data_IF_594965784075
#
_entry.id   IF_594965784075
#
_cell.length_a   1.000
_cell.length_b   1.000
_cell.length_c   1.000
_cell.angle_alpha   90.00
_cell.angle_beta   90.00
_cell.angle_gamma   90.00
#
_symmetry.space_group_name_H-M   'P 1'
#
loop_
_entity.id
_entity.type
_entity.pdbx_description
1 polymer ?
#
# COMPACT_ATOMS: atom_id res chain seq x y z
N UNK A 1 -4.91 10.05 -8.32
CA UNK A 1 -4.56 9.75 -7.39
C UNK A 1 -4.29 10.48 -5.93
N UNK A 2 -5.57 10.34 -5.06
CA UNK A 2 -5.92 11.59 -4.34
C UNK A 2 -5.34 11.17 -3.00
N UNK A 3 -4.19 10.24 -2.71
CA UNK A 3 -3.18 10.75 -1.13
C UNK A 3 -2.16 11.00 -1.51
N UNK A 4 -0.95 11.16 -0.52
CA UNK A 4 -0.13 11.64 -0.48
C UNK A 4 1.25 10.49 -0.80
N UNK A 5 1.93 11.20 -1.55
CA UNK A 5 3.31 9.83 -2.04
C UNK A 5 4.58 10.69 -1.84
N UNK A 6 5.61 10.14 -0.96
CA UNK A 6 7.03 11.37 -0.85
C UNK A 6 7.93 9.97 -1.24
N UNK A 7 9.01 10.06 -2.20
CA UNK A 7 10.11 9.48 -2.35
C UNK A 7 9.97 8.04 -2.52
N UNK A 8 9.02 8.30 -3.75
CA UNK A 8 8.34 6.62 -3.18
C UNK A 8 8.02 6.36 -5.06
N UNK A 9 7.66 5.48 -5.55
CA UNK A 9 7.90 4.96 -6.88
C UNK A 9 6.39 4.54 -7.21
N UNK A 10 5.51 4.74 -8.12
CA UNK A 10 4.03 4.11 -8.23
C UNK A 10 4.04 3.82 -9.74
N UNK A 11 4.06 2.63 -9.95
CA UNK A 11 3.94 1.78 -11.59
C UNK A 11 2.78 2.19 -11.93
N UNK A 12 2.85 1.91 -13.35
CA UNK A 12 1.61 1.90 -14.11
C UNK A 12 0.31 1.57 -13.45
N UNK A 13 -1.01 2.28 -13.54
CA UNK A 13 -2.00 1.66 -12.05
C UNK A 13 -2.28 1.63 -11.18
N UNK A 14 -1.03 1.72 -10.23
CA UNK A 14 -1.43 2.15 -8.83
C UNK A 14 -2.12 3.28 -8.77
N UNK A 15 -2.63 3.12 -7.63
CA UNK A 15 -3.75 3.97 -6.91
C UNK A 15 -3.76 3.91 -5.23
N UNK A 16 -3.47 5.33 -5.26
CA UNK A 16 -3.52 5.45 -3.75
C UNK A 16 -4.52 6.77 -3.21
N UNK A 17 -5.51 5.83 -2.55
CA UNK A 17 -6.64 6.57 -2.38
C UNK A 17 -6.64 7.51 -1.38
N UNK A 18 -7.66 8.65 -1.62
CA UNK A 18 -7.90 9.68 -0.83
C UNK A 18 -7.34 9.46 1.22
N UNK A 19 -6.71 10.16 1.88
CA UNK A 19 -6.06 10.26 3.15
C UNK A 19 -5.31 9.48 3.16
N UNK A 20 -4.75 8.08 2.02
CA UNK A 20 -3.29 7.33 2.30
C UNK A 20 -1.66 7.87 2.31
N UNK A 21 -0.84 7.63 2.82
CA UNK A 21 0.51 8.29 2.57
C UNK A 21 1.50 7.27 2.28
N UNK A 22 1.79 7.39 1.15
CA UNK A 22 3.12 6.35 0.88
C UNK A 22 4.19 6.91 1.13
N UNK A 23 5.40 6.50 1.54
CA UNK A 23 6.60 7.56 2.04
C UNK A 23 7.58 6.01 1.87
N UNK A 24 8.55 6.73 1.15
CA UNK A 24 9.94 5.87 0.68
C UNK A 24 9.56 4.27 0.47
N UNK A 25 8.66 3.61 -0.17
CA UNK A 25 7.78 2.88 -0.97
C UNK A 25 8.26 2.54 -2.32
N UNK A 26 7.54 1.86 -2.62
CA UNK A 26 7.77 0.99 -4.26
C UNK A 26 6.64 0.69 -4.40
N UNK A 27 5.39 0.86 -4.93
CA UNK A 27 4.07 0.49 -5.16
C UNK A 27 4.17 0.04 -6.95
N UNK A 28 3.58 -1.27 -6.93
CA UNK A 28 4.10 -1.99 -8.59
C UNK A 28 2.77 -1.45 -9.02
N UNK A 29 2.62 -2.20 -10.08
CA UNK A 29 1.73 -1.82 -11.27
C UNK A 29 -0.07 -2.51 -10.45
N UNK A 30 -1.27 -1.73 -11.02
CA UNK A 30 -2.52 -2.48 -10.59
C UNK A 30 -2.23 -2.11 -8.82
N UNK A 31 -1.21 -2.45 -7.82
CA UNK A 31 -1.62 -2.38 -6.51
C UNK A 31 -2.74 -1.01 -6.04
N UNK A 32 -3.07 -1.48 -5.07
CA UNK A 32 -4.16 -0.21 -4.33
C UNK A 32 -3.91 -0.19 -2.96
N UNK A 33 -3.86 1.45 -3.18
CA UNK A 33 -3.75 1.59 -1.31
C UNK A 33 -5.22 2.21 -0.76
N UNK A 34 -5.24 1.46 -0.06
CA UNK A 34 -6.83 2.31 0.49
C UNK A 34 -6.97 3.31 1.30
N UNK A 35 -8.04 4.17 1.47
CA UNK A 35 -8.64 5.26 2.23
C UNK A 35 -7.40 5.20 3.56
N UNK A 36 -7.09 6.10 3.79
CA UNK A 36 -5.84 6.52 4.90
C UNK A 36 -5.50 5.14 5.44
N UNK A 37 -4.37 4.74 4.53
CA UNK A 37 -3.52 3.81 4.73
C UNK A 37 -2.46 4.28 4.79
N UNK A 38 -1.29 3.85 5.38
CA UNK A 38 0.03 4.56 5.63
C UNK A 38 1.00 3.72 5.50
N UNK A 39 2.03 3.94 4.38
CA UNK A 39 3.30 2.66 3.79
C UNK A 39 3.89 3.32 4.30
N UNK A 40 5.20 3.22 5.24
CA UNK A 40 6.24 3.62 4.96
C UNK A 40 7.63 2.64 4.67
N UNK A 41 8.25 2.87 3.82
CA UNK A 41 9.53 2.14 3.60
C UNK A 41 8.70 0.67 3.71
N UNK A 42 7.91 0.26 2.22
CA UNK A 42 7.44 -0.95 2.02
C UNK A 42 7.49 -1.61 0.32
N UNK A 43 7.69 -2.78 0.00
CA UNK A 43 7.79 -2.63 -1.59
C UNK A 43 6.01 -3.37 -1.65
N UNK A 44 5.15 -2.89 -2.35
CA UNK A 44 3.21 -3.72 -2.80
C UNK A 44 3.72 -4.08 -3.72
N UNK A 45 3.65 -5.30 -3.89
CA UNK A 45 3.37 -6.17 -5.21
C UNK A 45 2.13 -5.78 -6.27
N UNK A 46 2.38 -6.55 -7.54
CA UNK A 46 1.62 -6.14 -8.57
C UNK A 46 0.24 -6.51 -7.87
N UNK A 47 -0.68 -5.75 -7.90
CA UNK A 47 -2.25 -6.29 -7.78
C UNK A 47 -2.74 -6.41 -6.37
N UNK A 48 -2.09 -6.05 -5.70
CA UNK A 48 -1.92 -6.41 -4.13
C UNK A 48 -2.63 -5.19 -3.84
N UNK A 49 -3.68 -5.49 -3.02
CA UNK A 49 -4.34 -4.17 -1.95
C UNK A 49 -4.53 -4.19 -0.59
N UNK A 50 -4.24 -2.94 -0.16
CA UNK A 50 -4.08 -2.37 1.04
C UNK A 50 -5.15 -2.22 1.20
N UNK A 51 -5.58 -2.45 2.35
CA UNK A 51 -7.42 -2.21 3.21
C UNK A 51 -7.63 -0.62 3.57
N UNK A 52 -8.20 0.47 3.48
CA UNK A 52 -8.49 1.39 4.55
C UNK A 52 -7.86 1.09 5.92
N UNK A 53 -7.00 1.93 5.90
CA UNK A 53 -6.95 2.55 7.56
C UNK A 53 -5.35 1.52 7.81
N UNK A 54 -5.12 0.41 6.79
CA UNK A 54 -3.76 -0.42 7.52
C UNK A 54 -2.68 0.84 7.29
N UNK A 55 -1.74 -0.08 8.54
CA UNK A 55 -0.43 1.12 8.65
C UNK A 55 0.62 -0.50 8.32
N UNK A 56 1.59 0.00 7.49
CA UNK A 56 2.84 -0.63 6.96
C UNK A 56 4.38 -0.18 7.06
N UNK A 57 4.56 -0.37 8.16
CA UNK A 57 5.78 0.18 8.76
C UNK A 57 7.03 -0.41 8.71
N UNK A 58 7.33 -0.05 7.81
CA UNK A 58 8.93 -0.69 7.50
C UNK A 58 10.63 0.08 8.28
N UNK A 59 9.98 0.92 9.02
CA UNK A 59 11.12 2.09 9.14
C UNK A 59 12.42 0.59 9.99
N UNK A 60 12.14 -0.08 10.89
CA UNK A 60 13.29 -0.96 11.26
C UNK A 60 13.86 -1.88 10.28
N UNK A 61 12.28 -2.70 9.73
CA UNK A 61 13.13 -3.48 8.10
C UNK A 61 11.45 -3.90 7.77
N UNK A 62 12.70 -3.41 6.07
CA UNK A 62 11.16 -3.10 4.65
C UNK A 62 10.18 -4.07 4.63
N UNK A 63 8.69 -3.82 4.47
CA UNK A 63 8.02 -4.78 4.45
C UNK A 63 7.79 -5.10 2.97
N UNK A 64 7.21 -6.14 2.84
CA UNK A 64 7.29 -6.77 0.90
C UNK A 64 5.91 -7.64 1.19
N UNK A 65 4.59 -6.79 0.48
CA UNK A 65 3.62 -7.61 0.63
C UNK A 65 3.84 -8.44 -1.15
N UNK A 66 3.24 -9.39 -0.75
CA UNK A 66 3.53 -10.33 -2.42
C UNK A 66 2.30 -10.02 -3.88
N UNK A 67 2.53 -10.42 -4.74
CA UNK A 67 2.00 -10.34 -5.77
C UNK A 67 0.29 -10.99 -5.67
N UNK A 68 -0.73 -10.01 -5.61
CA UNK A 68 -2.01 -9.94 -5.43
C UNK A 68 -2.92 -10.21 -4.16
N UNK A 69 -1.64 -10.18 -2.86
CA UNK A 69 -2.20 -10.51 -1.87
C UNK A 69 -2.70 -9.06 -1.59
N UNK A 70 -3.52 -9.44 -0.57
CA UNK A 70 -4.61 -8.92 0.25
C UNK A 70 -4.12 -8.12 1.69
N UNK A 71 -4.19 -6.95 2.42
CA UNK A 71 -3.55 -6.79 3.35
C UNK A 71 -4.30 -6.45 4.58
N UNK A 72 -4.93 -6.74 5.59
CA UNK A 72 -5.92 -5.77 6.36
C UNK A 72 -7.57 -5.76 6.14
N UNK A 73 -7.75 -6.60 5.36
CA UNK A 73 -9.12 -6.94 5.04
C UNK A 73 -9.92 -8.01 6.08
N UNK A 74 -11.05 -7.57 6.80
CA UNK A 74 -10.95 -8.07 7.94
C UNK A 74 -12.07 -9.31 7.08
N UNK A 75 -11.36 -10.84 7.23
CA UNK A 75 -12.12 -12.06 6.66
C UNK A 75 -13.43 -12.38 7.90
N UNK A 76 -14.32 -11.79 7.56
CA UNK A 76 -15.26 -12.53 8.86
C UNK A 76 -15.80 -13.85 8.62
N UNK A 77 -15.36 -14.30 9.32
CA UNK A 77 -15.31 -15.18 8.93
C UNK A 77 -16.27 -15.67 9.76
N UNK A 78 -16.62 -15.63 9.94
CA UNK A 78 -16.84 -15.86 10.42
C UNK A 78 -17.47 -15.58 10.75
#
# INVERSE_FOLDING_TARGET
MDGTVKHSILSTGAQVRGGAEVVDSVIMSGAIIGHGAKITRAIIGEGAIIADGVEIDGTDEVQVVGYNEVVGVATDED
#
